data_IF_164240404414
#
_entry.id   IF_164240404414
#
_cell.length_a   1.000
_cell.length_b   1.000
_cell.length_c   1.000
_cell.angle_alpha   90.00
_cell.angle_beta   90.00
_cell.angle_gamma   90.00
#
_symmetry.space_group_name_H-M   'P 1'
#
loop_
_entity.id
_entity.type
_entity.pdbx_description
1 polymer ?
#
# COMPACT_ATOMS: atom_id res chain seq x y z
N UNK A 1 16.10 7.22 -3.99
CA UNK A 1 15.20 7.51 -2.48
C UNK A 1 15.09 5.91 -1.91
N UNK A 2 15.58 5.81 -0.51
CA UNK A 2 14.62 4.54 0.21
C UNK A 2 13.85 4.74 -0.07
N UNK A 3 12.79 5.92 0.08
CA UNK A 3 11.70 6.07 0.52
C UNK A 3 10.33 4.99 -0.59
N UNK A 4 11.00 5.44 -1.63
CA UNK A 4 10.62 4.74 -3.15
C UNK A 4 10.41 3.33 -2.75
N UNK A 5 11.22 2.73 -2.40
CA UNK A 5 11.33 1.24 -2.57
C UNK A 5 10.44 0.69 -1.42
N UNK A 6 9.98 1.16 -0.45
CA UNK A 6 9.49 0.76 1.00
C UNK A 6 7.82 0.97 0.93
N UNK A 7 7.37 1.09 -0.68
CA UNK A 7 5.72 1.44 -1.29
C UNK A 7 5.08 -0.34 -0.98
N UNK A 8 4.03 -0.20 -0.86
CA UNK A 8 3.42 -1.73 -0.83
C UNK A 8 3.54 -1.73 -2.55
N UNK A 9 3.56 -1.49 -3.53
CA UNK A 9 3.30 -1.30 -4.89
C UNK A 9 4.81 -1.92 -4.54
N UNK A 10 5.37 -1.38 -4.70
CA UNK A 10 7.18 -1.91 -4.79
C UNK A 10 7.55 -3.00 -3.86
N UNK A 11 7.15 -3.42 -3.17
CA UNK A 11 7.44 -4.32 -2.35
C UNK A 11 6.36 -5.54 -3.05
N UNK A 12 5.02 -5.64 -3.54
CA UNK A 12 4.61 -6.42 -4.03
C UNK A 12 4.99 -7.07 -5.60
N UNK A 13 5.72 -5.99 -6.30
CA UNK A 13 6.33 -6.00 -7.57
C UNK A 13 7.59 -6.92 -7.86
N UNK A 14 8.17 -6.70 -6.11
CA UNK A 14 9.87 -7.56 -5.46
C UNK A 14 9.02 -8.81 -5.48
N UNK A 15 7.97 -8.77 -5.10
CA UNK A 15 7.89 -10.32 -4.64
C UNK A 15 7.51 -11.10 -5.71
N UNK A 16 6.54 -10.54 -6.68
CA UNK A 16 6.43 -10.95 -7.94
C UNK A 16 7.75 -11.81 -8.73
N UNK A 17 8.40 -10.99 -8.58
CA UNK A 17 9.98 -11.07 -9.70
C UNK A 17 10.41 -12.46 -9.05
N UNK A 18 10.64 -12.30 -7.71
CA UNK A 18 11.12 -13.39 -7.13
C UNK A 18 10.40 -14.74 -7.18
N UNK A 19 9.59 -14.79 -6.77
CA UNK A 19 8.54 -15.75 -7.28
C UNK A 19 8.58 -15.78 -8.92
N UNK A 20 8.59 -14.99 -9.68
CA UNK A 20 8.51 -15.20 -11.08
C UNK A 20 7.10 -15.36 -11.67
N UNK A 21 6.61 -14.45 -11.10
CA UNK A 21 4.96 -14.12 -10.92
C UNK A 21 4.41 -13.08 -12.41
N UNK A 22 3.93 -13.34 -13.40
CA UNK A 22 3.56 -12.70 -14.12
C UNK A 22 2.22 -11.74 -13.69
N UNK A 23 2.04 -10.81 -13.88
CA UNK A 23 0.42 -9.82 -13.34
C UNK A 23 -0.65 -11.28 -13.69
N UNK A 24 -0.70 -11.54 -14.75
CA UNK A 24 -1.90 -12.45 -15.04
C UNK A 24 -1.82 -13.71 -14.16
N UNK A 25 -0.97 -13.78 -13.68
CA UNK A 25 -0.32 -15.54 -13.04
C UNK A 25 -0.59 -15.12 -11.76
N UNK A 26 -0.50 -13.62 -11.36
CA UNK A 26 -0.78 -13.66 -10.11
C UNK A 26 -2.34 -13.29 -10.10
N UNK A 27 -3.24 -12.41 -11.10
CA UNK A 27 -4.45 -12.20 -10.76
C UNK A 27 -5.56 -13.77 -10.82
N UNK A 28 -4.67 -14.55 -11.33
CA UNK A 28 -5.65 -16.09 -11.24
C UNK A 28 -5.24 -16.68 -9.96
N UNK A 29 -3.91 -16.34 -9.13
CA UNK A 29 -3.78 -17.33 -7.89
C UNK A 29 -4.83 -16.15 -6.94
N UNK A 30 -5.19 -15.24 -6.78
CA UNK A 30 -5.52 -14.35 -5.56
C UNK A 30 -7.00 -14.08 -5.55
N UNK A 31 -7.38 -14.60 -7.41
CA UNK A 31 -8.88 -14.43 -7.54
C UNK A 31 -8.87 -12.67 -8.01
N UNK A 32 -8.36 -12.11 -8.42
CA UNK A 32 -8.61 -10.71 -9.26
C UNK A 32 -8.90 -10.34 -10.48
N UNK A 33 -9.14 -9.58 -10.89
CA UNK A 33 -8.81 -9.61 -12.46
C UNK A 33 -7.40 -8.91 -12.75
N UNK A 34 -6.96 -9.19 -14.14
CA UNK A 34 -5.72 -8.73 -14.32
C UNK A 34 -5.81 -7.34 -14.17
N UNK A 35 -6.91 -6.67 -14.62
CA UNK A 35 -6.81 -5.06 -14.45
C UNK A 35 -6.33 -4.28 -13.48
N UNK A 36 -7.02 -4.64 -12.25
CA UNK A 36 -6.91 -4.58 -10.71
C UNK A 36 -5.52 -5.37 -10.39
N UNK A 37 -5.05 -6.13 -10.68
CA UNK A 37 -3.59 -6.55 -10.42
C UNK A 37 -2.39 -5.44 -11.13
N UNK A 38 -3.06 -4.81 -12.26
CA UNK A 38 -1.80 -3.98 -12.67
C UNK A 38 -2.27 -2.78 -12.04
N UNK A 39 -3.06 -2.19 -11.05
CA UNK A 39 -3.45 -1.18 -10.93
C UNK A 39 -2.65 -1.20 -9.41
N UNK A 40 -2.89 -2.42 -8.52
CA UNK A 40 -2.01 -2.91 -7.36
C UNK A 40 -0.76 -2.24 -7.82
N UNK A 41 -0.27 -3.10 -8.48
CA UNK A 41 1.42 -3.13 -9.30
C UNK A 41 2.07 -1.92 -9.64
N UNK A 42 1.24 -0.83 -10.08
CA UNK A 42 1.34 0.58 -10.25
C UNK A 42 1.62 1.02 -9.27
N UNK A 43 1.05 0.98 -8.71
CA UNK A 43 0.15 1.62 -7.21
C UNK A 43 -0.67 2.86 -7.35
N UNK A 44 -1.42 2.43 -8.64
CA UNK A 44 -3.05 3.47 -8.95
C UNK A 44 -4.14 2.76 -7.97
N UNK A 45 -3.92 1.56 -7.20
CA UNK A 45 -4.96 1.36 -6.45
C UNK A 45 -4.12 1.21 -5.20
N UNK A 46 -5.01 1.40 -4.04
CA UNK A 46 -4.61 1.35 -2.98
C UNK A 46 -5.07 -0.13 -2.25
N UNK A 47 -4.58 -1.14 -1.30
CA UNK A 47 -4.50 -1.69 -0.99
C UNK A 47 -5.68 -1.89 0.29
N UNK A 48 -6.76 -2.42 -0.22
CA UNK A 48 -8.14 -2.78 0.46
C UNK A 48 -7.85 -4.17 1.83
N UNK A 49 -8.48 -4.31 2.65
CA UNK A 49 -8.03 -5.25 3.44
C UNK A 49 -8.74 -6.69 2.94
N UNK A 50 -9.64 -6.87 1.96
CA UNK A 50 -9.63 -7.60 1.10
C UNK A 50 -8.87 -7.88 0.27
N UNK A 51 -7.97 -7.53 -0.32
CA UNK A 51 -6.68 -7.43 -0.98
C UNK A 51 -5.39 -7.71 -0.27
N UNK A 52 -5.59 -7.01 0.68
CA UNK A 52 -4.37 -7.73 1.59
C UNK A 52 -4.74 -9.04 2.23
N UNK A 53 -5.76 -9.33 2.88
CA UNK A 53 -5.62 -11.13 3.09
C UNK A 53 -5.65 -11.64 1.78
N UNK A 54 -5.66 -11.61 0.64
CA UNK A 54 -5.51 -12.49 -0.52
C UNK A 54 -3.66 -12.52 -0.37
N UNK A 55 -3.64 -11.35 -0.57
CA UNK A 55 -1.69 -11.43 -0.82
C UNK A 55 -1.25 -12.37 0.70
N UNK A 56 -1.62 -11.96 1.57
CA UNK A 56 -1.23 -12.21 3.06
C UNK A 56 -1.44 -14.11 2.86
N UNK A 57 -1.96 -14.58 1.86
CA UNK A 57 -2.51 -16.24 2.22
C UNK A 57 -1.56 -16.52 1.31
N UNK A 58 -1.48 -16.02 -0.27
CA UNK A 58 -1.03 -16.55 -1.58
C UNK A 58 0.61 -16.46 -0.96
N UNK A 59 1.07 -15.00 -0.16
CA UNK A 59 2.34 -15.43 -0.02
C UNK A 59 3.10 -16.06 1.20
N UNK A 60 1.94 -15.69 2.21
CA UNK A 60 2.20 -16.58 3.25
C UNK A 60 3.05 -15.56 4.12
N UNK A 61 2.74 -14.23 4.16
CA UNK A 61 2.97 -13.67 5.10
C UNK A 61 1.65 -12.67 5.94
N UNK A 62 2.33 -12.83 7.09
CA UNK A 62 0.78 -11.81 8.10
C UNK A 62 0.02 -10.45 7.61
N UNK A 63 -1.32 -10.80 7.73
CA UNK A 63 -2.23 -9.44 6.90
C UNK A 63 -1.45 -8.29 6.96
N UNK A 64 -1.18 -8.14 8.69
CA UNK A 64 -0.58 -6.83 9.15
C UNK A 64 1.39 -6.38 7.87
N UNK A 65 1.59 -7.40 7.71
CA UNK A 65 2.95 -7.03 7.03
C UNK A 65 2.34 -6.19 5.79
N UNK A 66 1.41 -6.55 5.31
CA UNK A 66 1.03 -5.33 3.82
C UNK A 66 0.41 -4.59 4.90
N UNK A 67 -0.51 -4.24 5.35
CA UNK A 67 -1.22 -3.31 6.04
C UNK A 67 -0.33 -1.78 6.68
N UNK A 68 0.90 -2.43 7.11
CA UNK A 68 1.93 -1.61 7.42
C UNK A 68 2.60 -1.04 5.83
N UNK A 69 2.94 -1.72 5.54
CA UNK A 69 3.19 -0.99 4.21
C UNK A 69 2.45 -0.29 3.56
N UNK A 70 1.35 -0.10 3.62
CA UNK A 70 0.40 0.62 3.16
C UNK A 70 0.39 1.84 4.09
N UNK A 71 0.19 2.05 5.35
CA UNK A 71 0.53 3.02 6.37
C UNK A 71 1.12 3.76 6.10
N UNK A 72 2.61 3.32 5.74
CA UNK A 72 3.71 3.67 5.33
C UNK A 72 3.45 4.67 4.45
N UNK A 73 3.32 4.08 3.54
CA UNK A 73 2.92 4.89 1.89
C UNK A 73 1.91 6.22 2.33
N UNK A 74 1.07 5.71 2.94
CA UNK A 74 -0.24 7.07 2.74
C UNK A 74 0.27 7.82 3.82
N UNK A 75 1.18 7.64 4.96
CA UNK A 75 1.67 8.58 5.39
C UNK A 75 2.66 9.29 4.83
N UNK A 76 3.40 8.67 4.15
CA UNK A 76 4.90 9.51 2.99
C UNK A 76 4.16 10.16 2.68
N UNK A 77 2.88 9.65 1.79
CA UNK A 77 2.25 10.10 0.37
C UNK A 77 1.47 11.93 1.34
N UNK A 78 0.85 11.75 2.30
CA UNK A 78 0.51 12.79 2.99
C UNK A 78 1.71 13.81 3.61
N UNK A 79 2.46 13.47 3.68
CA UNK A 79 3.77 14.17 4.76
C UNK A 79 4.16 15.35 3.47
N UNK A 80 4.13 14.53 2.21
CA UNK A 80 4.71 15.46 0.97
C UNK A 80 3.46 16.21 0.24
N UNK A 81 2.31 16.21 0.91
CA UNK A 81 1.67 16.87 0.21
C UNK A 81 0.89 18.39 1.01
N UNK A 82 1.94 19.14 0.67
CA UNK A 82 1.99 20.76 0.59
C UNK A 82 0.81 21.68 1.11
N UNK A 83 -0.76 21.15 0.24
CA UNK A 83 -1.60 21.76 0.51
C UNK A 83 -2.28 21.62 1.63
N UNK A 84 -2.04 20.39 2.75
CA UNK A 84 -2.54 19.41 3.56
C UNK A 84 -1.86 19.79 4.92
N UNK A 85 -0.02 20.33 4.49
CA UNK A 85 0.58 20.24 5.29
C UNK A 85 0.07 22.07 5.77
N UNK A 86 -0.38 22.63 4.74
CA UNK A 86 -0.92 24.32 4.91
C UNK A 86 -1.86 24.18 6.27
N UNK A 87 -3.03 22.85 5.60
CA UNK A 87 -4.21 22.84 6.28
C UNK A 87 -3.83 22.91 7.99
N UNK A 88 -2.70 21.66 7.78
CA UNK A 88 -2.51 21.21 9.54
C UNK A 88 -1.86 21.93 10.30
N UNK A 89 -1.16 23.30 9.78
CA UNK A 89 -0.01 23.99 10.57
C UNK A 89 -1.31 25.14 10.86
N UNK A 90 -2.69 25.36 10.64
CA UNK A 90 -4.22 25.74 11.09
C UNK A 90 -4.66 25.26 12.18
N UNK A 91 -4.39 23.68 12.23
CA UNK A 91 -5.10 22.89 13.37
C UNK A 91 -4.30 23.46 14.75
N UNK A 92 -4.91 23.63 15.76
CA UNK A 92 -4.47 23.46 17.13
C UNK A 92 -5.05 22.20 18.13
N UNK A 93 -3.92 21.79 18.69
CA UNK A 93 -4.77 20.68 19.69
C UNK A 93 -5.49 20.89 20.58
N UNK A 94 -6.57 20.14 20.83
CA UNK A 94 -7.44 20.16 21.58
C UNK A 94 -7.36 20.93 22.55
N UNK A 95 -7.49 21.65 23.74
CA UNK A 95 -7.13 21.93 25.44
C UNK A 95 -8.47 21.26 25.85
N UNK A 96 -7.98 20.47 27.48
CA UNK A 96 -8.75 20.13 28.13
C UNK A 96 -9.62 20.96 28.70
N UNK A 97 -11.06 20.97 28.94
CA UNK A 97 -11.79 22.23 30.36
C UNK A 97 -10.79 21.70 31.46
N UNK A 98 -10.59 22.88 32.05
CA UNK A 98 -9.94 23.06 33.46
C UNK A 98 -11.08 22.28 34.40
#
# INVERSE_FOLDING_TARGET
MAKLNQTAAAVLKSLMNEYQLSNMALSRQIKLSPSMVNQLVSGQSKLTVPVVLRLAKFFGKDPSFWLDLQRKTLLAEAESDKKLQAILKGISKVKKPA
#
